data_IF_009111758402
#
_entry.id   IF_009111758402
#
_cell.length_a   1.000
_cell.length_b   1.000
_cell.length_c   1.000
_cell.angle_alpha   90.00
_cell.angle_beta   90.00
_cell.angle_gamma   90.00
#
_symmetry.space_group_name_H-M   'P 1'
#
loop_
_entity.id
_entity.type
_entity.pdbx_description
1 polymer ?
#
# COMPACT_ATOMS: atom_id res chain seq x y z
N UNK A 1 8.41 5.81 -9.78
CA UNK A 1 8.61 5.28 -8.96
C UNK A 1 10.01 4.69 -8.76
N UNK A 2 10.78 4.94 -7.75
CA UNK A 2 12.19 4.16 -8.00
C UNK A 2 11.88 2.82 -7.75
N UNK A 3 11.04 2.44 -7.58
CA UNK A 3 10.80 0.91 -7.19
C UNK A 3 10.40 -0.09 -8.68
N UNK A 4 9.76 0.40 -9.34
CA UNK A 4 9.88 0.07 -10.81
C UNK A 4 10.97 0.40 -11.26
N UNK A 5 12.02 1.29 -11.35
CA UNK A 5 13.22 1.50 -12.17
C UNK A 5 14.05 -0.09 -11.59
N UNK A 6 14.28 -0.33 -10.09
CA UNK A 6 15.22 -0.87 -9.31
C UNK A 6 14.80 -2.25 -10.35
N UNK A 7 13.40 -2.95 -9.94
CA UNK A 7 13.01 -3.85 -10.82
C UNK A 7 13.52 -4.13 -12.17
N UNK A 8 13.52 -3.04 -13.18
CA UNK A 8 13.75 -3.56 -14.89
C UNK A 8 15.33 -3.42 -14.61
N UNK A 9 16.10 -2.18 -13.57
CA UNK A 9 17.28 -2.89 -13.48
C UNK A 9 18.15 -4.14 -13.30
N UNK A 10 17.09 -5.21 -12.41
CA UNK A 10 17.98 -6.24 -11.73
C UNK A 10 16.88 -6.85 -13.22
N UNK A 11 16.11 -6.93 -13.67
CA UNK A 11 15.75 -8.00 -14.45
C UNK A 11 16.67 -7.75 -15.82
N UNK A 12 17.40 -6.47 -16.17
CA UNK A 12 18.33 -6.22 -17.02
C UNK A 12 19.58 -7.20 -16.80
N UNK A 13 20.44 -6.54 -15.40
CA UNK A 13 21.37 -7.49 -15.17
C UNK A 13 21.30 -9.26 -14.89
N UNK A 14 20.43 -9.78 -14.89
CA UNK A 14 19.74 -10.80 -14.43
C UNK A 14 20.11 -11.57 -16.44
N UNK A 15 19.86 -10.97 -17.03
CA UNK A 15 19.65 -11.69 -18.41
C UNK A 15 21.01 -10.63 -19.04
N UNK A 16 21.98 -10.36 -18.65
CA UNK A 16 23.37 -10.54 -18.78
C UNK A 16 23.99 -11.52 -17.90
N UNK A 17 23.72 -11.97 -16.70
CA UNK A 17 24.73 -12.54 -15.60
C UNK A 17 24.40 -14.19 -15.91
N UNK A 18 23.20 -14.38 -16.55
CA UNK A 18 22.78 -15.55 -17.01
C UNK A 18 23.50 -16.86 -17.86
N UNK A 19 23.55 -15.96 -19.16
CA UNK A 19 24.61 -15.96 -20.23
C UNK A 19 25.87 -16.00 -20.12
N UNK A 20 26.35 -15.09 -19.22
CA UNK A 20 27.58 -15.31 -18.69
C UNK A 20 28.08 -16.41 -17.45
N UNK A 21 26.88 -16.60 -17.08
CA UNK A 21 27.36 -18.09 -15.91
C UNK A 21 27.46 -19.18 -16.77
N UNK A 22 26.87 -19.82 -17.92
CA UNK A 22 26.90 -20.45 -18.75
C UNK A 22 27.91 -20.26 -19.57
N UNK A 23 28.65 -19.26 -20.05
CA UNK A 23 29.51 -19.33 -20.52
C UNK A 23 31.05 -19.80 -19.51
N UNK A 24 30.76 -19.30 -19.07
CA UNK A 24 31.77 -19.92 -17.32
C UNK A 24 31.86 -20.94 -17.40
N UNK A 25 30.48 -21.33 -17.16
CA UNK A 25 30.52 -23.25 -16.78
C UNK A 25 31.41 -24.02 -18.40
N UNK A 26 31.37 -23.84 -19.05
CA UNK A 26 31.94 -24.53 -20.13
C UNK A 26 33.09 -24.51 -20.21
N UNK A 27 33.68 -22.99 -20.04
CA UNK A 27 35.42 -22.63 -19.95
C UNK A 27 35.68 -23.76 -18.18
N UNK A 28 34.83 -23.81 -17.33
CA UNK A 28 35.17 -24.86 -15.85
C UNK A 28 35.53 -25.96 -16.20
N UNK A 29 34.09 -26.66 -17.49
CA UNK A 29 34.11 -28.13 -17.00
C UNK A 29 34.90 -28.76 -18.32
N UNK A 30 35.30 -27.95 -19.69
CA UNK A 30 35.56 -28.89 -20.90
C UNK A 30 36.81 -28.23 -21.01
N UNK A 31 37.66 -29.42 -21.29
CA UNK A 31 39.33 -29.37 -21.55
C UNK A 31 39.22 -29.01 -23.14
N UNK A 32 39.81 -27.46 -23.02
CA UNK A 32 40.12 -27.13 -24.33
C UNK A 32 41.47 -26.66 -25.40
N UNK A 33 41.65 -27.49 -26.49
CA UNK A 33 43.08 -27.13 -26.92
C UNK A 33 44.12 -26.06 -26.48
N UNK A 34 43.17 -24.69 -26.64
CA UNK A 34 44.59 -23.31 -26.40
C UNK A 34 43.77 -22.91 -24.93
N UNK A 35 43.37 -23.88 -23.92
CA UNK A 35 43.61 -23.95 -22.90
C UNK A 35 44.22 -24.36 -21.59
N UNK A 36 45.83 -23.72 -20.93
CA UNK A 36 46.52 -24.46 -20.27
C UNK A 36 45.67 -25.63 -19.47
N UNK A 37 45.81 -26.45 -18.71
CA UNK A 37 44.98 -27.40 -17.97
C UNK A 37 45.56 -26.88 -16.15
N UNK A 38 46.64 -26.05 -16.22
CA UNK A 38 46.99 -25.48 -15.09
C UNK A 38 46.10 -24.19 -14.71
N UNK A 39 45.36 -23.71 -16.01
CA UNK A 39 44.42 -22.46 -15.64
C UNK A 39 42.85 -23.04 -15.38
N UNK A 40 42.32 -24.16 -15.60
CA UNK A 40 41.35 -24.74 -14.87
C UNK A 40 40.92 -24.18 -13.74
N UNK A 41 41.24 -24.47 -12.96
CA UNK A 41 40.95 -24.12 -10.83
C UNK A 41 40.56 -22.56 -10.75
N UNK A 42 41.11 -21.43 -11.84
CA UNK A 42 40.88 -20.08 -11.62
C UNK A 42 39.09 -20.03 -12.59
N UNK A 43 39.27 -20.91 -13.76
CA UNK A 43 37.63 -20.83 -14.27
C UNK A 43 36.64 -21.75 -13.76
N UNK A 44 37.22 -21.96 -12.29
CA UNK A 44 36.22 -23.00 -11.45
C UNK A 44 35.85 -21.75 -10.40
N UNK A 45 36.99 -21.23 -10.12
CA UNK A 45 36.42 -20.10 -8.79
C UNK A 45 35.75 -18.96 -9.75
N UNK A 46 36.01 -18.46 -10.72
CA UNK A 46 35.21 -17.37 -11.23
C UNK A 46 33.82 -18.12 -11.64
N UNK A 47 33.77 -19.44 -11.89
CA UNK A 47 32.12 -19.93 -12.09
C UNK A 47 31.77 -20.20 -10.77
N UNK A 48 31.73 -20.43 -9.13
CA UNK A 48 31.44 -20.34 -8.02
C UNK A 48 31.02 -18.80 -8.01
N UNK A 49 31.78 -17.86 -8.33
CA UNK A 49 31.76 -16.54 -8.22
C UNK A 49 30.30 -16.11 -9.07
N UNK A 50 30.25 -16.41 -10.46
CA UNK A 50 28.95 -16.29 -11.18
C UNK A 50 27.66 -16.88 -10.81
N UNK A 51 27.60 -17.74 -9.98
CA UNK A 51 26.88 -18.48 -9.22
C UNK A 51 26.47 -17.69 -8.34
N UNK A 52 27.13 -17.07 -7.34
CA UNK A 52 26.81 -16.22 -6.11
C UNK A 52 26.10 -14.98 -6.57
N UNK A 53 26.55 -14.56 -7.56
CA UNK A 53 26.08 -13.33 -8.21
C UNK A 53 24.77 -13.82 -8.78
N UNK A 54 24.40 -14.78 -9.23
CA UNK A 54 23.39 -15.44 -9.87
C UNK A 54 22.13 -15.11 -8.39
N UNK A 55 22.58 -16.11 -7.48
CA UNK A 55 21.71 -16.19 -6.32
C UNK A 55 21.14 -14.61 -5.54
N UNK A 56 22.46 -14.13 -5.60
CA UNK A 56 22.29 -12.91 -5.49
C UNK A 56 21.53 -11.97 -5.84
N UNK A 57 21.40 -11.71 -7.34
CA UNK A 57 20.19 -10.82 -8.38
C UNK A 57 19.06 -11.29 -8.00
N UNK A 58 18.88 -12.84 -7.65
CA UNK A 58 17.15 -13.64 -7.49
C UNK A 58 16.78 -13.62 -6.15
N UNK A 59 17.93 -13.17 -5.28
CA UNK A 59 17.23 -12.80 -3.53
C UNK A 59 17.01 -11.08 -3.45
N UNK A 60 17.71 -10.08 -4.64
CA UNK A 60 17.36 -9.00 -4.74
C UNK A 60 15.83 -8.85 -5.52
N UNK A 61 15.67 -9.46 -6.21
CA UNK A 61 14.25 -9.62 -7.24
C UNK A 61 13.35 -10.23 -6.23
N UNK A 62 13.12 -10.66 -5.38
CA UNK A 62 12.46 -11.17 -4.17
C UNK A 62 12.29 -10.61 -3.40
N UNK A 63 13.43 -9.62 -2.73
CA UNK A 63 13.17 -8.56 -2.16
C UNK A 63 12.50 -7.13 -2.65
N UNK A 64 13.03 -6.74 -3.63
CA UNK A 64 12.04 -6.00 -4.36
C UNK A 64 10.42 -6.31 -4.49
N UNK A 65 10.15 -7.60 -4.78
CA UNK A 65 8.70 -8.02 -5.05
C UNK A 65 8.01 -7.63 -3.71
N UNK A 66 8.80 -8.51 -2.76
CA UNK A 66 8.07 -8.27 -0.88
C UNK A 66 7.95 -6.74 -0.63
N UNK A 67 8.84 -6.25 -0.59
CA UNK A 67 9.02 -4.57 -0.61
C UNK A 67 7.99 -3.87 -1.27
N UNK A 68 7.28 -4.10 -2.77
CA UNK A 68 6.75 -3.71 -3.40
C UNK A 68 4.73 -3.98 -2.82
N UNK A 69 4.80 -5.02 -2.38
CA UNK A 69 3.92 -5.23 -2.37
C UNK A 69 3.16 -4.69 -0.81
N UNK A 70 4.64 -5.19 -0.10
CA UNK A 70 4.32 -3.91 1.22
C UNK A 70 4.02 -2.37 1.18
N UNK A 71 4.42 -2.03 0.17
CA UNK A 71 4.36 -0.58 -0.02
C UNK A 71 2.86 -0.48 -1.07
N UNK A 72 2.30 -1.11 -1.27
CA UNK A 72 1.21 -1.11 -1.81
C UNK A 72 0.02 -1.49 -0.99
N UNK A 73 0.33 -2.22 0.25
CA UNK A 73 -0.44 -2.46 1.34
C UNK A 73 -0.39 -1.34 2.37
N UNK A 74 0.52 -0.44 2.24
CA UNK A 74 0.83 0.58 2.83
C UNK A 74 -0.13 1.59 2.61
N UNK A 75 -0.26 1.92 1.15
CA UNK A 75 -0.96 2.67 0.34
C UNK A 75 -2.56 2.37 0.51
N UNK A 76 -2.72 1.03 0.39
CA UNK A 76 -4.40 0.60 0.45
C UNK A 76 -5.10 1.03 2.03
N UNK A 77 -3.55 0.60 3.32
CA UNK A 77 -4.18 1.26 4.13
C UNK A 77 -4.58 2.72 4.79
N UNK A 78 -3.88 3.66 4.05
CA UNK A 78 -3.15 5.03 4.13
C UNK A 78 -5.14 5.37 3.54
N UNK A 79 -5.44 4.85 2.03
CA UNK A 79 -6.44 4.91 1.32
C UNK A 79 -8.23 4.56 2.08
N UNK A 80 -7.64 3.71 3.10
CA UNK A 80 -8.83 2.84 3.99
C UNK A 80 -8.81 4.13 4.97
N UNK A 81 -8.01 4.43 5.80
CA UNK A 81 -7.62 5.57 7.04
C UNK A 81 -8.64 6.66 6.56
N UNK A 82 -8.25 7.36 5.24
CA UNK A 82 -8.79 8.86 4.56
C UNK A 82 -10.42 8.30 5.00
N UNK A 83 -10.87 7.19 3.66
CA UNK A 83 -11.69 7.38 3.49
C UNK A 83 -12.30 6.34 5.08
N UNK A 84 -12.30 6.22 5.68
CA UNK A 84 -12.82 6.27 7.07
C UNK A 84 -13.10 7.61 7.73
N UNK A 85 -12.30 8.47 7.53
CA UNK A 85 -12.38 9.79 8.20
C UNK A 85 -13.70 10.92 7.33
N UNK A 86 -13.41 10.42 5.83
CA UNK A 86 -14.32 10.89 5.14
C UNK A 86 -15.82 10.62 5.50
N UNK A 87 -16.29 9.23 5.58
CA UNK A 87 -17.49 8.15 6.16
C UNK A 87 -17.76 8.35 7.13
N UNK A 88 -16.91 8.97 8.53
CA UNK A 88 -17.53 9.45 9.68
C UNK A 88 -17.88 10.51 9.76
N UNK A 89 -17.30 11.46 8.85
CA UNK A 89 -17.76 13.06 8.61
C UNK A 89 -18.98 12.87 7.97
N UNK A 90 -19.34 12.05 7.00
CA UNK A 90 -20.47 12.24 5.94
C UNK A 90 -21.97 11.46 6.79
N UNK A 91 -21.29 10.55 7.87
CA UNK A 91 -22.46 9.84 8.73
C UNK A 91 -23.08 10.51 9.92
N UNK A 92 -22.09 11.48 10.42
CA UNK A 92 -22.80 12.31 11.18
C UNK A 92 -23.32 13.84 10.49
N UNK A 93 -22.46 14.31 9.57
CA UNK A 93 -23.33 15.52 8.62
C UNK A 93 -24.69 15.39 8.19
N UNK A 94 -24.94 14.00 7.21
CA UNK A 94 -26.15 14.04 6.61
C UNK A 94 -27.61 14.19 7.38
N UNK A 95 -27.47 12.82 8.36
CA UNK A 95 -28.52 13.31 9.43
C UNK A 95 -28.87 14.54 10.11
N UNK A 96 -28.12 15.14 10.22
CA UNK A 96 -28.16 16.70 11.01
C UNK A 96 -28.19 17.30 9.69
N UNK A 97 -27.77 17.36 8.56
CA UNK A 97 -28.52 18.05 7.21
C UNK A 97 -29.47 18.17 6.96
N UNK A 98 -30.13 16.61 6.78
CA UNK A 98 -31.50 16.30 6.49
C UNK A 98 -32.27 16.84 7.93
N UNK A 99 -32.04 17.28 8.77
CA UNK A 99 -33.23 17.13 9.76
C UNK A 99 -33.12 19.37 9.91
N UNK A 100 -31.77 19.50 9.97
CA UNK A 100 -31.68 20.89 9.37
C UNK A 100 -32.42 21.35 8.08
N UNK A 101 -32.22 20.61 7.31
CA UNK A 101 -33.44 20.81 5.87
C UNK A 101 -34.53 20.98 6.14
N UNK A 102 -35.16 20.12 6.59
CA UNK A 102 -36.60 19.83 7.18
C UNK A 102 -37.36 21.17 7.66
N UNK A 103 -36.62 21.61 8.84
CA UNK A 103 -36.58 22.47 10.05
C UNK A 103 -36.06 23.96 9.45
N UNK A 104 -36.07 24.06 8.16
CA UNK A 104 -34.82 25.63 7.62
C UNK A 104 -36.54 25.55 6.44
N UNK A 105 -37.55 24.82 6.20
CA UNK A 105 -38.69 25.30 5.32
C UNK A 105 -39.25 25.97 5.27
N UNK A 106 -39.92 26.71 4.92
CA UNK A 106 -41.21 27.55 5.31
C UNK A 106 -42.72 26.93 5.53
N UNK A 107 -42.95 25.95 5.72
CA UNK A 107 -44.13 25.17 6.25
C UNK A 107 -44.80 25.61 7.66
N UNK A 108 -45.93 25.92 6.94
CA UNK A 108 -46.90 26.15 8.36
C UNK A 108 -47.29 25.86 9.64
N UNK A 109 -47.32 24.20 9.31
CA UNK A 109 -47.33 23.08 10.31
C UNK A 109 -45.67 22.36 10.59
N UNK A 110 -44.72 23.30 11.15
CA UNK A 110 -43.58 22.38 11.63
C UNK A 110 -43.91 21.61 12.78
N UNK A 111 -43.34 20.20 13.40
CA UNK A 111 -43.06 19.75 14.40
C UNK A 111 -42.54 20.72 15.45
N UNK A 112 -43.26 21.05 17.11
CA UNK A 112 -41.93 21.97 17.58
C UNK A 112 -41.95 23.52 17.43
N UNK A 113 -42.74 24.00 15.99
CA UNK A 113 -42.49 25.66 15.65
C UNK A 113 -43.31 26.69 16.42
N UNK A 114 -44.44 25.96 17.23
CA UNK A 114 -44.94 27.49 18.09
C UNK A 114 -44.52 26.52 19.24
N UNK A 115 -43.70 26.27 19.81
CA UNK A 115 -43.14 25.99 21.33
C UNK A 115 -42.35 27.18 21.22
N UNK A 116 -42.26 27.69 22.45
CA UNK A 116 -41.33 28.38 23.05
C UNK A 116 -39.70 28.63 23.03
N UNK A 117 -39.25 27.02 23.09
CA UNK A 117 -38.11 26.89 23.51
C UNK A 117 -37.78 25.28 22.33
N UNK A 118 -38.72 25.23 21.14
CA UNK A 118 -38.86 24.30 19.93
C UNK A 118 -37.24 24.60 19.18
N UNK A 119 -36.60 25.56 19.29
CA UNK A 119 -35.20 25.72 18.57
C UNK A 119 -34.19 25.58 19.76
N UNK A 120 -34.18 25.41 20.52
CA UNK A 120 -33.31 24.85 21.52
C UNK A 120 -33.67 23.43 21.83
N UNK A 121 -34.54 22.80 22.11
CA UNK A 121 -34.74 21.29 21.84
C UNK A 121 -34.00 20.83 21.09
N UNK A 122 -34.50 21.22 19.93
CA UNK A 122 -33.99 21.02 18.22
C UNK A 122 -32.35 21.01 18.09
N UNK A 123 -31.57 21.99 18.49
CA UNK A 123 -30.58 21.75 18.75
C UNK A 123 -29.80 20.74 19.62
N UNK A 124 -30.17 21.18 20.70
CA UNK A 124 -29.78 19.89 22.05
C UNK A 124 -30.12 18.36 21.44
N UNK A 125 -31.69 18.31 20.75
CA UNK A 125 -31.51 16.97 19.88
C UNK A 125 -30.57 16.41 18.82
N UNK A 126 -30.31 17.29 17.99
CA UNK A 126 -28.87 17.31 17.07
C UNK A 126 -27.39 17.34 17.80
N UNK A 127 -27.15 17.76 18.80
CA UNK A 127 -25.83 17.49 19.18
C UNK A 127 -26.27 16.55 20.11
N UNK A 128 -27.10 16.27 20.85
CA UNK A 128 -26.76 14.64 21.31
C UNK A 128 -26.72 13.35 20.37
N UNK A 129 -27.81 13.76 18.89
CA UNK A 129 -27.30 12.85 18.23
C UNK A 129 -25.72 12.46 17.29
N UNK A 130 -25.69 13.73 17.00
CA UNK A 130 -24.13 13.90 16.96
C UNK A 130 -22.54 13.22 17.83
N UNK A 131 -23.38 13.72 18.81
CA UNK A 131 -22.34 13.03 20.29
C UNK A 131 -22.50 11.82 20.22
N UNK A 132 -23.57 11.09 20.09
CA UNK A 132 -23.93 9.56 20.06
C UNK A 132 -23.33 8.90 19.12
N UNK A 133 -23.65 9.54 17.51
CA UNK A 133 -22.35 8.91 17.06
C UNK A 133 -21.33 8.90 17.31
N UNK A 134 -20.65 10.54 17.60
CA UNK A 134 -19.01 10.10 17.80
C UNK A 134 -18.19 8.95 18.43
N UNK A 135 -19.34 8.89 19.78
CA UNK A 135 -19.20 7.90 20.79
C UNK A 135 -18.70 6.47 20.17
N UNK A 136 -19.82 6.14 19.39
CA UNK A 136 -20.09 5.07 18.94
C UNK A 136 -18.90 4.41 17.92
N UNK A 137 -18.58 5.67 17.29
CA UNK A 137 -17.33 5.54 16.31
C UNK A 137 -15.93 5.41 17.12
N UNK A 138 -15.70 6.05 18.16
CA UNK A 138 -14.27 6.28 19.29
C UNK A 138 -14.54 4.78 19.49
N UNK A 139 -15.60 4.15 20.29
CA UNK A 139 -15.60 2.91 20.94
C UNK A 139 -15.62 1.36 19.90
N UNK A 140 -15.83 1.83 18.57
CA UNK A 140 -15.34 0.89 17.43
C UNK A 140 -13.63 1.27 17.18
N UNK A 141 -13.24 1.84 17.73
CA UNK A 141 -11.71 2.36 17.21
C UNK A 141 -11.57 2.58 15.76
N UNK A 142 -12.62 3.60 15.33
CA UNK A 142 -12.79 3.83 14.07
C UNK A 142 -12.06 5.51 14.15
N UNK A 143 -11.62 6.08 15.06
CA UNK A 143 -10.95 7.24 15.34
C UNK A 143 -9.47 6.84 15.58
#
# INVERSE_FOLDING_TARGET
>A
SEILKLKRKIVSIKRVALPQREKISFLAKNEYKFIFKKSIPYFRDVYDHAIRVSDTIDNYREAIGSTFDAYMSAVSNNMNAVMKVLSIIATIALPLTVISGIYGTNFEVLPGQHVQFGFWLMTIFMLMLAGTMVYIFRKRGWF
#
